data_IF_699383824403
#
_entry.id   IF_699383824403
#
_cell.length_a   1.000
_cell.length_b   1.000
_cell.length_c   1.000
_cell.angle_alpha   90.00
_cell.angle_beta   90.00
_cell.angle_gamma   90.00
#
_symmetry.space_group_name_H-M   'P 1'
#
loop_
_entity.id
_entity.type
_entity.pdbx_description
1 polymer ?
#
# COMPACT_ATOMS: atom_id res chain seq x y z
N UNK A 1 -15.32 8.43 -2.02
CA UNK A 1 -14.98 9.53 -3.34
C UNK A 1 -15.11 11.14 -2.21
N UNK A 2 -14.73 12.02 -2.87
CA UNK A 2 -15.10 13.52 -2.48
C UNK A 2 -16.52 14.03 -2.57
N UNK A 3 -16.73 14.38 -1.49
CA UNK A 3 -18.37 14.82 -1.57
C UNK A 3 -19.00 16.10 -2.71
N UNK A 4 -17.45 16.87 -2.47
CA UNK A 4 -17.28 18.35 -3.24
C UNK A 4 -15.87 18.51 -3.76
N UNK A 5 -16.03 18.95 -4.94
CA UNK A 5 -14.72 19.29 -5.63
C UNK A 5 -14.53 20.73 -6.54
N UNK A 6 -13.40 21.96 -6.34
CA UNK A 6 -13.38 22.92 -6.82
C UNK A 6 -12.40 22.74 -7.86
N UNK A 7 -11.80 23.60 -8.53
CA UNK A 7 -10.29 23.95 -9.62
C UNK A 7 -10.37 25.45 -9.08
N UNK A 8 -8.97 25.65 -9.38
CA UNK A 8 -8.62 26.93 -8.94
C UNK A 8 -6.97 27.09 -9.30
N UNK A 9 -6.46 28.12 -9.87
CA UNK A 9 -4.87 28.60 -10.19
C UNK A 9 -4.26 28.77 -8.82
N UNK A 10 -3.03 28.35 -8.51
CA UNK A 10 -2.44 28.95 -7.23
C UNK A 10 -0.98 29.30 -8.33
N UNK A 11 -0.71 30.69 -8.69
CA UNK A 11 0.15 30.79 -9.91
C UNK A 11 -0.08 30.20 -11.28
N UNK A 12 0.82 29.44 -11.73
CA UNK A 12 1.35 28.57 -12.76
C UNK A 12 0.44 27.20 -12.51
N UNK A 13 -0.09 26.76 -11.28
CA UNK A 13 -0.19 25.39 -11.00
C UNK A 13 -1.95 25.19 -10.67
N UNK A 14 -2.37 23.98 -11.44
CA UNK A 14 -3.59 23.59 -11.53
C UNK A 14 -4.04 23.04 -10.40
N UNK A 15 -4.93 23.70 -9.29
CA UNK A 15 -4.96 22.91 -8.03
C UNK A 15 -6.81 22.39 -8.04
N UNK A 16 -7.05 21.15 -6.64
CA UNK A 16 -7.92 20.73 -6.85
C UNK A 16 -8.26 20.41 -5.23
N UNK A 17 -9.10 21.66 -5.00
CA UNK A 17 -9.79 21.84 -3.44
C UNK A 17 -10.95 20.00 -3.32
N UNK A 18 -10.58 19.06 -2.27
CA UNK A 18 -11.77 18.25 -1.99
C UNK A 18 -12.42 18.01 -0.52
N UNK A 19 -13.58 18.34 -0.79
CA UNK A 19 -14.51 18.31 0.62
C UNK A 19 -14.42 16.59 0.89
N UNK A 20 -14.30 16.18 2.40
CA UNK A 20 -14.73 14.92 2.74
C UNK A 20 -15.55 14.87 3.97
N UNK A 21 -16.64 14.26 4.11
CA UNK A 21 -17.19 13.77 5.26
C UNK A 21 -16.53 12.73 5.92
N UNK A 22 -15.77 12.86 6.94
CA UNK A 22 -15.30 11.79 7.78
C UNK A 22 -16.04 11.11 9.02
N UNK A 23 -16.05 10.11 8.67
CA UNK A 23 -17.29 9.17 9.60
C UNK A 23 -16.89 8.88 10.65
N UNK A 24 -17.39 9.39 12.21
CA UNK A 24 -16.77 8.64 13.05
C UNK A 24 -17.25 7.06 13.23
N UNK A 25 -15.94 6.99 13.97
CA UNK A 25 -16.13 5.25 14.64
C UNK A 25 -17.23 4.75 15.71
N UNK A 26 -17.87 3.97 15.39
CA UNK A 26 -18.48 3.15 16.33
C UNK A 26 -18.27 2.19 16.88
N UNK A 27 -18.24 1.71 17.61
CA UNK A 27 -17.38 0.41 18.65
C UNK A 27 -17.91 -1.07 17.39
N UNK A 28 -18.53 -0.81 16.83
CA UNK A 28 -18.86 -2.23 15.53
C UNK A 28 -18.41 -1.67 14.42
N UNK A 29 -17.87 -0.63 14.44
CA UNK A 29 -16.84 -0.24 13.00
C UNK A 29 -15.76 -1.18 12.68
N UNK A 30 -16.16 -2.23 11.74
CA UNK A 30 -14.43 -2.40 11.59
C UNK A 30 -13.68 -1.91 10.41
N UNK A 31 -12.28 -1.38 11.07
CA UNK A 31 -11.33 -0.38 10.06
C UNK A 31 -11.97 -1.33 8.70
N UNK A 32 -12.07 0.24 7.93
CA UNK A 32 -11.91 -0.42 6.17
C UNK A 32 -10.38 -0.62 5.91
N UNK A 33 -10.05 -1.76 5.60
CA UNK A 33 -8.40 -1.96 5.26
C UNK A 33 -8.39 -1.35 3.86
N UNK A 34 -7.60 -0.96 3.58
CA UNK A 34 -7.06 -0.84 1.93
C UNK A 34 -6.59 -1.55 1.39
N UNK A 35 -6.88 -2.62 0.60
CA UNK A 35 -6.24 -3.42 -0.15
C UNK A 35 -6.50 -4.88 0.25
N UNK A 36 -6.65 -5.53 1.49
CA UNK A 36 -6.67 -6.29 2.29
C UNK A 36 -6.18 -7.48 2.10
N UNK A 37 -6.57 -8.28 0.92
CA UNK A 37 -6.10 -9.25 0.33
C UNK A 37 -4.43 -9.11 -0.82
N UNK A 38 -4.20 -7.86 -1.07
CA UNK A 38 -2.75 -7.18 -1.26
C UNK A 38 -1.59 -7.37 0.15
N UNK A 39 -2.42 -6.28 0.96
CA UNK A 39 -1.74 -6.71 2.48
C UNK A 39 -1.13 -8.10 3.26
N UNK A 40 -2.53 -8.60 2.84
CA UNK A 40 -2.11 -10.54 3.62
C UNK A 40 -1.64 -10.94 2.53
N UNK A 41 -1.49 -10.93 1.11
CA UNK A 41 -0.29 -11.51 0.81
C UNK A 41 1.12 -10.89 1.00
N UNK A 42 1.55 -9.63 0.74
CA UNK A 42 2.53 -9.44 1.23
C UNK A 42 3.05 -9.89 2.68
N UNK A 43 2.06 -9.85 3.68
CA UNK A 43 3.03 -9.86 5.31
C UNK A 43 2.85 -11.81 5.37
N UNK A 44 2.10 -12.72 4.45
CA UNK A 44 2.68 -14.04 3.97
C UNK A 44 3.96 -14.15 3.52
N UNK A 45 4.04 -13.38 2.32
CA UNK A 45 5.53 -13.51 1.30
C UNK A 45 6.53 -12.88 2.55
N UNK A 46 6.29 -11.93 3.18
CA UNK A 46 7.33 -11.46 4.15
C UNK A 46 8.11 -12.65 5.44
N UNK A 47 7.06 -13.26 6.11
CA UNK A 47 7.23 -14.28 6.47
C UNK A 47 7.92 -15.65 6.43
N UNK A 48 7.51 -15.99 4.99
CA UNK A 48 8.41 -16.68 4.76
C UNK A 48 9.66 -16.45 3.83
N UNK A 49 10.03 -15.52 3.35
CA UNK A 49 11.14 -14.91 2.69
C UNK A 49 12.09 -14.37 3.63
N UNK A 50 12.01 -13.99 4.92
CA UNK A 50 12.46 -13.29 5.57
C UNK A 50 13.40 -14.47 6.03
N UNK A 51 12.55 -15.72 6.78
CA UNK A 51 12.84 -16.48 7.14
C UNK A 51 14.29 -17.20 6.05
N UNK A 52 13.68 -17.72 4.97
CA UNK A 52 14.83 -17.88 3.91
C UNK A 52 15.88 -17.20 3.15
N UNK A 53 15.97 -15.67 3.60
CA UNK A 53 16.80 -14.76 3.27
C UNK A 53 17.38 -15.25 4.25
N UNK A 54 17.53 -15.11 5.65
CA UNK A 54 17.97 -15.22 6.91
C UNK A 54 18.95 -16.63 7.16
N UNK A 55 18.25 -17.30 6.45
CA UNK A 55 19.31 -18.29 6.24
C UNK A 55 19.85 -18.84 5.08
N UNK A 56 19.72 -18.17 3.69
CA UNK A 56 20.65 -18.22 3.03
C UNK A 56 21.67 -16.87 3.10
N UNK A 57 21.71 -16.41 4.43
CA UNK A 57 22.58 -15.26 4.19
C UNK A 57 22.72 -13.75 3.16
N UNK A 58 21.01 -13.94 2.83
CA UNK A 58 20.95 -12.94 1.66
C UNK A 58 20.06 -11.77 2.27
N UNK A 59 20.29 -10.78 1.40
CA UNK A 59 19.62 -9.44 2.03
C UNK A 59 18.41 -8.77 1.31
N UNK A 60 18.76 -9.13 -0.26
CA UNK A 60 18.47 -8.66 -1.66
C UNK A 60 17.63 -9.69 -1.97
N UNK A 61 16.43 -9.62 -1.87
CA UNK A 61 15.29 -10.67 -2.66
C UNK A 61 13.95 -10.00 -3.49
N UNK A 62 13.08 -10.50 -4.07
CA UNK A 62 11.81 -10.26 -4.72
C UNK A 62 11.05 -10.82 -3.03
N UNK A 63 10.35 -9.68 -2.91
CA UNK A 63 9.32 -9.93 -1.70
C UNK A 63 7.88 -10.27 -2.11
N UNK A 64 7.91 -9.06 -3.54
CA UNK A 64 6.08 -9.74 -4.35
C UNK A 64 6.36 -9.76 -5.78
N UNK A 65 5.79 -10.44 -6.29
CA UNK A 65 6.06 -10.83 -8.25
C UNK A 65 4.65 -10.94 -9.09
N UNK A 66 3.81 -10.27 -8.69
CA UNK A 66 2.79 -9.98 -9.67
C UNK A 66 1.94 -11.12 -8.52
N UNK A 67 1.56 -11.18 -7.62
CA UNK A 67 0.77 -13.01 -7.10
C UNK A 67 -0.22 -12.29 -7.34
N UNK A 68 -0.77 -11.26 -7.38
CA UNK A 68 -2.95 -10.87 -7.21
C UNK A 68 -2.81 -10.21 -8.86
N UNK A 69 -3.86 -10.82 -9.89
CA UNK A 69 -3.75 -10.31 -10.86
C UNK A 69 -3.97 -8.85 -10.53
N UNK A 70 -4.61 -8.32 -9.48
CA UNK A 70 -5.18 -6.88 -9.12
C UNK A 70 -4.10 -5.78 -9.16
N UNK A 71 -3.33 -6.80 -8.35
CA UNK A 71 -1.91 -5.97 -8.07
C UNK A 71 -0.61 -6.51 -9.18
N UNK A 72 0.04 -6.19 -10.52
CA UNK A 72 0.95 -6.47 -10.94
C UNK A 72 1.86 -5.19 -11.35
N UNK A 73 2.54 -5.57 -9.93
CA UNK A 73 3.84 -4.85 -9.13
C UNK A 73 4.59 -5.74 -8.48
N UNK A 74 6.15 -5.65 -9.02
CA UNK A 74 7.21 -6.31 -8.53
C UNK A 74 7.36 -5.39 -7.14
N UNK A 75 7.41 -5.67 -5.64
CA UNK A 75 8.32 -5.44 -4.41
C UNK A 75 9.65 -6.18 -4.03
N UNK A 76 11.11 -5.69 -4.66
CA UNK A 76 12.03 -6.10 -3.88
C UNK A 76 12.83 -5.21 -3.03
N UNK A 77 13.16 -5.98 -1.60
CA UNK A 77 14.08 -5.30 -0.68
C UNK A 77 15.60 -5.72 -1.01
N UNK A 78 16.03 -4.30 -0.69
CA UNK A 78 17.68 -4.40 -0.41
C UNK A 78 17.77 -3.98 0.90
N UNK A 79 18.34 -4.69 1.17
CA UNK A 79 18.63 -4.55 2.88
C UNK A 79 17.46 -3.79 3.40
N UNK A 80 17.59 -2.60 3.91
CA UNK A 80 16.66 -2.47 4.68
C UNK A 80 15.81 -0.85 3.61
N UNK A 81 16.30 -1.16 2.18
CA UNK A 81 15.69 0.06 1.42
C UNK A 81 14.37 -1.05 0.54
N UNK A 82 13.32 -0.60 -0.03
CA UNK A 82 12.20 -1.20 -1.32
C UNK A 82 12.21 -0.89 -2.09
N UNK A 83 12.36 -1.26 -3.41
CA UNK A 83 11.85 -0.71 -4.68
C UNK A 83 10.76 -1.47 -5.47
#
# INVERSE_FOLDING_TARGET
>A
RADKQYKAKNGPLDCVQKNYHVAESTPDSKPAMVAEDYANRLRKNLKKFEKWARQEGIECYRLYDADLPEYNVAVDRYADWVV
#
